data_IF_809407218177
#
_entry.id   IF_809407218177
#
_cell.length_a   1.000
_cell.length_b   1.000
_cell.length_c   1.000
_cell.angle_alpha   90.00
_cell.angle_beta   90.00
_cell.angle_gamma   90.00
#
_symmetry.space_group_name_H-M   'P 1'
#
loop_
_entity.id
_entity.type
_entity.pdbx_description
1 polymer ?
#
# COMPACT_ATOMS: atom_id res chain seq x y z
N UNK A 1 24.26 -0.47 3.59
CA UNK A 1 23.58 0.35 4.43
C UNK A 1 21.79 0.51 3.58
N UNK A 2 21.33 1.31 4.65
CA UNK A 2 19.60 1.31 4.09
C UNK A 2 19.84 2.46 3.21
N UNK A 3 18.79 2.74 2.35
CA UNK A 3 18.71 3.95 1.07
C UNK A 3 17.39 4.52 1.85
N UNK A 4 17.47 5.80 1.93
CA UNK A 4 16.75 7.18 1.60
C UNK A 4 16.22 7.38 0.08
N UNK A 5 14.99 7.52 0.88
CA UNK A 5 14.10 8.24 -0.62
C UNK A 5 14.79 8.51 -1.83
N UNK A 6 15.93 9.54 -1.18
CA UNK A 6 16.86 10.47 -2.16
C UNK A 6 17.57 9.28 -3.19
N UNK A 7 18.00 8.19 -2.03
CA UNK A 7 18.82 6.66 -2.83
C UNK A 7 17.79 6.44 -3.61
N UNK A 8 16.78 6.32 -3.64
CA UNK A 8 15.67 5.35 -4.27
C UNK A 8 15.36 6.39 -5.56
N UNK A 9 15.19 7.73 -5.31
CA UNK A 9 14.53 8.42 -6.83
C UNK A 9 14.90 8.34 -7.93
N UNK A 10 16.23 7.36 -8.24
CA UNK A 10 17.05 7.57 -9.45
C UNK A 10 15.97 6.63 -10.49
N UNK A 11 15.95 5.38 -9.52
CA UNK A 11 14.88 4.15 -9.50
C UNK A 11 13.45 4.73 -10.07
N UNK A 12 13.36 5.35 -9.55
CA UNK A 12 11.72 6.03 -9.39
C UNK A 12 11.63 6.30 -10.74
N UNK A 13 12.59 7.40 -10.86
CA UNK A 13 12.23 8.00 -11.85
C UNK A 13 12.58 7.78 -13.50
N UNK A 14 13.39 6.39 -13.46
CA UNK A 14 13.59 5.51 -14.84
C UNK A 14 11.79 4.78 -14.18
N UNK A 15 11.24 4.23 -13.29
CA UNK A 15 10.43 3.29 -13.69
C UNK A 15 9.12 4.55 -13.76
N UNK A 16 8.52 5.53 -13.40
CA UNK A 16 7.82 6.55 -13.38
C UNK A 16 7.15 6.18 -15.18
N UNK A 17 7.89 7.01 -16.26
CA UNK A 17 7.64 7.24 -17.28
C UNK A 17 7.47 5.80 -18.38
N UNK A 18 7.54 4.48 -17.52
CA UNK A 18 7.06 3.11 -18.26
C UNK A 18 5.94 3.73 -17.92
N UNK A 19 5.26 4.17 -17.42
CA UNK A 19 3.86 3.38 -16.55
C UNK A 19 2.54 4.75 -16.10
N UNK A 20 3.35 5.54 -16.35
CA UNK A 20 2.52 6.87 -16.18
C UNK A 20 3.16 8.40 -17.10
N UNK A 21 1.82 9.09 -17.60
CA UNK A 21 3.07 10.54 -18.04
C UNK A 21 2.94 11.69 -17.06
N UNK A 22 1.66 11.43 -16.54
CA UNK A 22 1.29 12.33 -15.53
C UNK A 22 1.30 12.36 -14.31
N UNK A 23 1.81 12.98 -12.98
CA UNK A 23 1.40 12.97 -11.71
C UNK A 23 0.62 14.05 -11.25
N UNK A 24 -0.13 13.77 -10.60
CA UNK A 24 -1.25 15.10 -10.14
C UNK A 24 -1.62 14.76 -8.36
N UNK A 25 -1.34 15.74 -7.72
CA UNK A 25 -1.41 15.63 -6.32
C UNK A 25 -3.36 16.23 -6.22
N UNK A 26 -3.77 15.37 -4.88
CA UNK A 26 -5.27 15.43 -4.91
C UNK A 26 -5.09 16.00 -3.00
N UNK A 27 -5.88 15.80 -2.48
CA UNK A 27 -6.34 15.82 -1.17
C UNK A 27 -5.02 15.45 -0.30
N UNK A 28 -4.87 16.49 0.54
CA UNK A 28 -4.09 16.57 1.72
C UNK A 28 -2.13 16.16 1.36
N UNK A 29 -1.84 16.62 -0.20
CA UNK A 29 -0.23 16.45 -0.20
C UNK A 29 -0.17 17.48 0.15
N UNK A 30 -0.48 18.70 -0.15
CA UNK A 30 -0.03 20.34 0.43
C UNK A 30 0.72 20.08 2.06
N UNK A 31 -0.60 19.25 2.66
CA UNK A 31 -0.01 18.99 4.33
C UNK A 31 1.41 17.98 3.98
N UNK A 32 1.84 17.14 3.45
CA UNK A 32 2.99 16.06 3.54
C UNK A 32 4.11 16.94 3.89
N UNK A 33 4.38 17.78 3.36
CA UNK A 33 5.62 18.74 3.59
C UNK A 33 5.81 18.78 5.69
N UNK A 34 4.81 19.28 6.10
CA UNK A 34 4.49 19.69 7.88
C UNK A 34 4.62 17.96 8.31
N UNK A 35 3.82 17.15 7.59
CA UNK A 35 3.35 15.91 7.87
C UNK A 35 4.83 15.40 8.25
N UNK A 36 5.86 15.39 7.51
CA UNK A 36 7.05 14.70 7.60
C UNK A 36 7.83 15.50 8.53
N UNK A 37 7.68 16.85 8.78
CA UNK A 37 8.57 17.88 9.88
C UNK A 37 8.17 16.92 11.21
N UNK A 38 6.97 16.91 11.28
CA UNK A 38 6.30 16.71 12.56
C UNK A 38 6.40 15.27 13.09
N UNK A 39 6.45 13.86 12.37
CA UNK A 39 6.18 12.64 12.27
C UNK A 39 8.14 12.19 12.52
N UNK A 40 8.75 12.23 12.69
CA UNK A 40 10.61 11.46 12.56
C UNK A 40 9.95 9.55 12.43
N UNK A 41 9.10 9.43 12.20
CA UNK A 41 8.49 7.91 12.16
C UNK A 41 7.12 7.65 11.72
N UNK A 42 6.29 6.81 10.21
CA UNK A 42 5.39 6.89 9.58
C UNK A 42 5.25 4.96 9.69
N UNK A 43 3.84 4.97 9.72
CA UNK A 43 3.21 3.72 9.15
C UNK A 43 2.55 4.19 7.75
N UNK A 44 3.14 3.72 6.72
CA UNK A 44 1.95 4.34 5.45
C UNK A 44 1.54 3.54 4.65
N UNK A 45 0.42 3.40 5.01
CA UNK A 45 -0.29 2.43 4.14
C UNK A 45 -1.15 2.82 2.67
N UNK A 46 -0.78 2.00 2.04
CA UNK A 46 -1.47 2.47 0.61
C UNK A 46 -2.57 1.46 0.14
N UNK A 47 -3.39 1.84 -1.13
CA UNK A 47 -4.51 1.07 -2.02
C UNK A 47 -3.16 0.24 -3.02
N UNK A 48 -3.45 -1.59 -3.32
CA UNK A 48 -2.44 -2.08 -3.95
C UNK A 48 -3.02 -1.72 -5.43
N UNK A 49 -4.09 -1.44 -5.40
CA UNK A 49 -4.83 -1.72 -6.86
C UNK A 49 -4.16 -3.02 -7.68
N UNK A 50 -4.34 -2.87 -9.07
CA UNK A 50 -4.35 -4.40 -9.71
C UNK A 50 -2.53 -5.09 -9.31
N UNK A 51 -2.19 -6.20 -9.99
CA UNK A 51 -1.54 -6.46 -9.64
C UNK A 51 0.07 -6.06 -9.92
N UNK A 52 -0.04 -4.72 -11.32
CA UNK A 52 1.12 -3.92 -11.35
C UNK A 52 1.27 -2.91 -10.66
N UNK A 53 -0.15 -2.19 -10.07
CA UNK A 53 -0.45 -1.18 -9.49
C UNK A 53 0.86 -0.88 -8.55
N UNK A 54 1.26 -1.59 -7.51
CA UNK A 54 2.41 -1.11 -6.81
C UNK A 54 3.42 -0.66 -7.67
N UNK A 55 4.10 -0.93 -8.74
CA UNK A 55 5.06 -0.40 -9.29
C UNK A 55 4.97 1.08 -9.81
N UNK A 56 3.89 1.58 -10.37
CA UNK A 56 3.79 3.18 -10.63
C UNK A 56 3.37 3.73 -9.10
N UNK A 57 2.87 3.41 -8.10
CA UNK A 57 2.30 3.65 -6.92
C UNK A 57 4.03 3.80 -5.88
N UNK A 58 4.60 2.87 -5.90
CA UNK A 58 5.98 2.98 -4.72
C UNK A 58 6.70 4.22 -5.72
N UNK A 59 6.46 4.43 -7.06
CA UNK A 59 7.35 5.34 -7.77
C UNK A 59 7.12 6.86 -7.43
N UNK A 60 5.81 6.83 -7.59
CA UNK A 60 4.96 8.09 -7.52
C UNK A 60 5.53 8.69 -6.19
N UNK A 61 5.18 7.92 -5.21
CA UNK A 61 5.73 7.73 -3.17
C UNK A 61 7.02 8.31 -3.25
N UNK A 62 8.06 7.56 -4.12
CA UNK A 62 9.12 8.28 -3.78
C UNK A 62 9.60 9.64 -4.22
N UNK A 63 9.49 9.79 -5.16
CA UNK A 63 9.33 11.49 -5.77
C UNK A 63 8.27 12.13 -4.77
N UNK A 64 7.45 12.06 -4.61
CA UNK A 64 6.33 12.84 -3.68
C UNK A 64 7.23 12.89 -2.20
N UNK A 65 8.05 12.25 -1.91
CA UNK A 65 8.24 12.21 -0.62
C UNK A 65 9.59 12.95 -1.01
N UNK A 66 10.38 12.61 -1.78
CA UNK A 66 11.21 13.90 -1.88
C UNK A 66 10.85 15.32 -2.68
N UNK A 67 10.20 15.19 -3.00
CA UNK A 67 9.54 16.47 -3.41
C UNK A 67 9.18 17.74 -2.00
N UNK A 68 8.73 16.75 -1.14
CA UNK A 68 7.79 17.38 -0.03
C UNK A 68 8.86 17.54 1.15
N UNK A 69 10.12 17.07 1.23
CA UNK A 69 11.68 17.24 2.01
C UNK A 69 11.50 15.86 2.33
N UNK A 70 11.20 14.89 2.52
CA UNK A 70 11.31 13.43 2.55
C UNK A 70 12.38 12.78 2.69
N UNK A 71 13.37 13.86 1.64
CA UNK A 71 14.40 12.62 1.00
C UNK A 71 15.70 12.18 1.48
N UNK A 72 15.87 12.61 2.45
CA UNK A 72 16.58 11.92 3.54
C UNK A 72 15.92 10.64 5.05
N UNK A 73 15.20 10.54 4.28
CA UNK A 73 14.10 9.63 5.48
C UNK A 73 14.22 8.21 4.79
N UNK A 74 14.28 7.48 5.47
CA UNK A 74 14.95 6.01 5.22
C UNK A 74 13.86 4.99 5.39
N UNK A 75 13.28 4.34 4.16
CA UNK A 75 11.72 3.79 4.05
C UNK A 75 11.95 2.03 4.62
N UNK A 76 11.64 1.45 4.58
CA UNK A 76 11.34 0.38 4.45
C UNK A 76 10.27 -0.67 4.15
N UNK A 77 9.55 -1.53 3.37
CA UNK A 77 8.17 -1.83 3.29
C UNK A 77 7.91 -3.07 3.86
N UNK A 78 6.76 -4.11 4.28
CA UNK A 78 6.59 -5.30 4.46
C UNK A 78 5.57 -5.57 3.15
N UNK A 79 6.35 -6.89 2.25
CA UNK A 79 5.73 -7.89 1.22
C UNK A 79 5.07 -9.15 1.62
N UNK A 80 4.35 -9.52 0.83
CA UNK A 80 4.11 -10.88 0.71
C UNK A 80 5.65 -12.02 0.71
N UNK A 81 5.41 -12.64 1.78
CA UNK A 81 6.67 -13.82 1.92
C UNK A 81 6.98 -14.74 0.37
N UNK A 82 6.13 -14.73 -0.85
CA UNK A 82 6.15 -15.38 -1.84
C UNK A 82 7.16 -15.26 -3.12
N UNK A 83 7.19 -14.01 -2.92
CA UNK A 83 7.83 -13.07 -3.48
C UNK A 83 9.08 -13.56 -3.02
N UNK A 84 9.82 -13.34 -2.07
CA UNK A 84 11.07 -13.69 -1.82
C UNK A 84 11.40 -15.07 -2.46
N UNK A 85 10.36 -16.18 -2.77
CA UNK A 85 10.57 -17.59 -3.03
C UNK A 85 11.12 -17.28 -4.69
N UNK A 86 10.77 -16.48 -5.45
CA UNK A 86 10.82 -16.11 -6.64
C UNK A 86 11.73 -15.95 -7.23
N UNK A 87 12.58 -17.10 -7.93
CA UNK A 87 14.24 -16.81 -8.55
C UNK A 87 14.64 -15.37 -9.15
N UNK A 88 15.78 -14.45 -8.52
CA UNK A 88 16.21 -13.39 -8.94
C UNK A 88 15.22 -12.79 -8.70
N UNK A 89 13.89 -12.01 -8.37
CA UNK A 89 13.26 -11.48 -7.78
C UNK A 89 13.47 -11.02 -5.83
N UNK A 90 13.89 -12.22 -5.48
CA UNK A 90 14.25 -12.06 -3.62
C UNK A 90 15.10 -10.87 -3.48
N UNK A 91 16.31 -11.12 -3.85
CA UNK A 91 17.37 -10.43 -3.06
C UNK A 91 16.93 -8.95 -3.74
N UNK A 92 16.62 -8.72 -5.41
CA UNK A 92 15.71 -7.26 -5.57
C UNK A 92 15.10 -6.62 -4.77
N UNK A 93 14.32 -7.39 -4.39
CA UNK A 93 13.08 -6.99 -3.43
C UNK A 93 13.77 -6.45 -1.79
N UNK A 94 14.70 -7.48 -1.29
CA UNK A 94 15.36 -7.00 -0.19
C UNK A 94 16.32 -5.92 -0.26
N UNK A 95 16.56 -5.88 -1.29
CA UNK A 95 17.27 -4.41 -1.90
C UNK A 95 16.15 -3.29 -1.79
N UNK A 96 15.50 -3.34 -2.35
CA UNK A 96 14.03 -2.08 -2.45
C UNK A 96 13.29 -2.32 -1.06
N UNK A 97 12.71 -2.95 -0.82
CA UNK A 97 12.18 -2.89 0.52
C UNK A 97 12.66 -3.01 1.75
N UNK A 98 13.92 -2.89 1.68
CA UNK A 98 15.30 -3.20 2.98
C UNK A 98 14.23 -4.02 3.93
N UNK A 99 13.53 -5.15 4.20
CA UNK A 99 12.98 -6.30 4.82
C UNK A 99 13.08 -7.75 4.50
N UNK A 100 13.55 -8.53 5.49
CA UNK A 100 13.53 -9.93 4.92
C UNK A 100 12.15 -10.43 4.89
N UNK A 101 12.26 -11.48 3.90
CA UNK A 101 11.13 -12.35 3.69
C UNK A 101 10.39 -12.87 5.74
N UNK A 102 10.84 -12.90 6.31
CA UNK A 102 10.32 -13.58 8.04
C UNK A 102 9.97 -12.12 9.22
N UNK A 103 10.17 -10.94 8.73
CA UNK A 103 9.66 -9.50 9.36
C UNK A 103 8.39 -9.94 9.83
N UNK A 104 8.22 -10.00 10.91
CA UNK A 104 6.96 -9.44 11.74
C UNK A 104 6.72 -8.33 12.29
N UNK A 105 6.11 -7.96 13.52
CA UNK A 105 5.51 -7.05 14.29
C UNK A 105 6.44 -6.53 15.20
N UNK A 106 7.13 -7.30 15.56
CA UNK A 106 8.43 -7.26 16.32
C UNK A 106 9.50 -6.26 15.53
N UNK A 107 9.64 -7.11 14.10
CA UNK A 107 10.84 -6.17 13.71
C UNK A 107 10.30 -4.97 13.02
N UNK A 108 9.35 -4.98 12.20
CA UNK A 108 8.68 -3.92 12.17
C UNK A 108 8.79 -2.67 13.30
N UNK A 109 8.45 -2.95 14.62
CA UNK A 109 8.33 -1.66 16.07
C UNK A 109 9.71 -1.56 15.95
N UNK A 110 10.74 -2.33 16.47
CA UNK A 110 12.25 -2.36 16.72
C UNK A 110 12.68 -1.70 15.41
N UNK A 111 12.75 -1.88 14.30
CA UNK A 111 13.33 -0.87 13.05
C UNK A 111 12.84 0.87 12.90
N UNK A 112 11.19 0.57 13.37
CA UNK A 112 11.12 2.12 13.64
C UNK A 112 11.46 2.87 14.98
N UNK A 113 11.23 2.58 16.13
CA UNK A 113 11.92 2.27 17.57
C UNK A 113 13.68 2.99 17.41
N UNK A 114 14.38 2.02 16.65
CA UNK A 114 15.67 2.25 16.51
C UNK A 114 16.44 3.53 15.91
N UNK A 115 15.23 4.23 15.17
CA UNK A 115 15.68 5.36 14.93
C UNK A 115 17.04 5.43 13.19
N UNK A 116 17.23 3.62 13.00
CA UNK A 116 17.54 3.64 11.48
C UNK A 116 16.55 3.90 10.49
N UNK A 117 15.33 3.75 10.24
CA UNK A 117 14.36 3.63 9.42
C UNK A 117 13.36 4.43 10.05
N UNK A 118 12.54 5.49 9.17
CA UNK A 118 11.62 6.18 9.40
C UNK A 118 10.47 5.90 9.04
N UNK A 119 10.32 5.33 8.05
CA UNK A 119 8.89 4.85 7.37
C UNK A 119 8.75 3.24 6.78
N UNK A 120 7.67 2.71 7.83
CA UNK A 120 7.70 1.21 7.34
C UNK A 120 6.25 1.32 6.15
N UNK A 121 6.46 1.00 5.09
CA UNK A 121 5.19 0.80 3.98
C UNK A 121 4.48 -0.21 3.60
N UNK A 122 2.91 -0.42 3.34
CA UNK A 122 2.46 -1.53 3.34
C UNK A 122 0.94 -1.24 2.83
N UNK A 123 0.92 -2.42 1.83
CA UNK A 123 -0.40 -2.71 0.80
C UNK A 123 -0.95 -3.54 1.79
N UNK A 124 -1.90 -3.56 2.51
CA UNK A 124 -2.87 -4.51 3.46
C UNK A 124 -4.13 -5.39 2.63
N UNK A 125 -4.31 -4.75 1.57
CA UNK A 125 -4.86 -5.83 0.88
C UNK A 125 -4.11 -6.76 0.62
N UNK A 126 -3.37 -6.97 0.51
CA UNK A 126 -2.25 -8.22 0.01
C UNK A 126 -2.74 -8.95 -1.66
N UNK A 127 -3.28 -9.87 -1.41
CA UNK A 127 -3.63 -10.85 -2.84
C UNK A 127 -5.41 -10.92 -3.23
N UNK A 128 -5.73 -9.97 -2.05
CA UNK A 128 -6.95 -9.37 -2.71
C UNK A 128 -7.39 -8.64 -3.46
N UNK A 129 -6.27 -7.70 -3.31
CA UNK A 129 -6.00 -6.61 -4.63
C UNK A 129 -6.38 -6.79 -5.79
N UNK A 130 -6.55 -8.75 -6.29
CA UNK A 130 -6.63 -8.99 -7.43
C UNK A 130 -7.86 -9.46 -7.79
N UNK A 131 -8.90 -8.61 -6.80
CA UNK A 131 -10.22 -9.92 -6.88
C UNK A 131 -11.01 -8.17 -7.10
N UNK A 132 -12.13 -7.61 -7.84
CA UNK A 132 -12.89 -6.55 -8.16
C UNK A 132 -12.32 -5.55 -9.42
N UNK A 133 -13.04 -4.41 -8.95
CA UNK A 133 -12.45 -3.37 -10.18
C UNK A 133 -10.99 -2.68 -10.45
N UNK A 134 -10.28 -2.73 -8.59
CA UNK A 134 -9.42 -2.22 -9.03
C UNK A 134 -9.15 -0.63 -8.12
N UNK A 135 -10.36 -0.38 -7.91
CA UNK A 135 -10.48 1.21 -7.20
C UNK A 135 -11.36 0.42 -6.09
N UNK A 136 -12.20 -0.34 -5.62
CA UNK A 136 -12.80 -0.55 -4.33
C UNK A 136 -11.41 -1.42 -3.67
N UNK A 137 -11.26 -0.99 -2.45
CA UNK A 137 -10.14 -1.35 -1.21
C UNK A 137 -11.14 -2.69 -1.17
N UNK A 138 -9.99 -3.76 -1.32
CA UNK A 138 -10.37 -4.99 -0.93
C UNK A 138 -10.55 -4.89 0.90
N UNK A 139 -11.31 -6.15 1.61
CA UNK A 139 -10.73 -6.41 3.01
C UNK A 139 -9.36 -6.15 3.35
N UNK A 140 -8.74 -5.33 4.47
CA UNK A 140 -7.20 -6.00 4.88
C UNK A 140 -7.36 -7.22 5.14
N UNK A 141 -6.06 -7.96 4.65
CA UNK A 141 -6.08 -8.98 4.43
C UNK A 141 -4.88 -9.31 6.10
N UNK A 142 -4.42 -8.30 6.27
CA UNK A 142 -3.60 -7.76 7.91
C UNK A 142 -3.93 -6.69 8.42
N UNK A 143 -4.23 -6.82 9.79
CA UNK A 143 -4.75 -6.22 10.53
C UNK A 143 -3.47 -5.10 11.49
N UNK A 144 -1.93 -5.68 11.28
CA UNK A 144 -1.10 -6.16 12.06
C UNK A 144 -0.47 -4.62 12.21
N UNK A 145 -0.72 -4.10 11.32
CA UNK A 145 0.10 -2.66 10.88
C UNK A 145 -0.44 -1.75 11.61
N UNK A 146 -1.53 -1.48 12.42
CA UNK A 146 -2.47 -1.42 13.30
C UNK A 146 -1.75 -1.68 14.73
N UNK A 147 -1.56 -2.71 15.26
CA UNK A 147 -0.84 -2.70 16.45
C UNK A 147 0.83 -2.63 16.23
N UNK A 148 1.22 -2.57 14.92
CA UNK A 148 3.17 -2.17 14.98
C UNK A 148 3.03 -0.86 14.96
N UNK A 149 1.75 0.41 14.30
CA UNK A 149 1.86 1.45 14.67
C UNK A 149 1.88 1.85 15.99
N UNK A 150 1.05 1.17 16.56
CA UNK A 150 0.62 1.95 18.30
C UNK A 150 1.87 0.96 18.96
N UNK A 151 2.44 0.08 18.91
CA UNK A 151 3.66 0.13 19.42
C UNK A 151 4.45 0.81 19.38
N UNK A 152 5.14 1.07 18.08
CA UNK A 152 6.07 1.95 17.91
C UNK A 152 5.49 3.64 17.62
N UNK A 153 4.27 3.71 18.57
CA UNK A 153 4.27 5.47 18.67
C UNK A 153 4.08 6.00 17.20
N UNK A 154 4.01 5.12 16.28
CA UNK A 154 3.65 6.18 15.05
C UNK A 154 2.60 6.23 14.20
N UNK A 155 2.01 7.88 13.82
CA UNK A 155 1.06 7.52 13.11
C UNK A 155 0.86 6.66 11.93
N UNK A 156 -0.01 6.76 10.72
CA UNK A 156 -0.25 6.33 10.13
C UNK A 156 -1.00 7.09 9.30
N UNK A 157 -0.19 7.44 8.02
CA UNK A 157 -0.20 8.14 6.79
C UNK A 157 -0.88 7.03 5.60
N UNK A 158 -2.06 7.51 5.55
CA UNK A 158 -2.61 7.02 4.86
C UNK A 158 -2.67 7.72 3.28
N UNK A 159 -2.23 7.22 2.49
CA UNK A 159 -1.60 7.42 1.03
C UNK A 159 -2.10 6.93 -0.57
N UNK A 160 -3.49 7.37 -0.83
CA UNK A 160 -4.55 7.17 -1.69
C UNK A 160 -3.61 7.01 -3.15
N UNK A 161 -3.85 6.47 -4.39
CA UNK A 161 -3.43 6.82 -5.59
C UNK A 161 -4.75 6.05 -5.88
N UNK A 162 -4.51 6.84 -7.84
CA UNK A 162 -5.56 6.39 -8.64
C UNK A 162 -4.84 6.48 -9.64
N UNK A 163 -5.55 6.02 -10.88
CA UNK A 163 -5.09 5.42 -12.25
C UNK A 163 -4.53 3.90 -12.66
N UNK A 164 -3.91 3.35 -11.29
CA UNK A 164 -3.40 2.31 -11.40
C UNK A 164 -4.46 1.05 -11.73
N UNK A 165 -5.77 1.25 -11.55
CA UNK A 165 -7.09 0.78 -11.92
C UNK A 165 -6.64 0.16 -13.96
N UNK A 166 -6.32 0.92 -14.21
CA UNK A 166 -5.78 0.63 -15.93
C UNK A 166 -4.89 -0.21 -16.23
N UNK A 167 -3.97 -0.70 -15.19
CA UNK A 167 -3.20 -1.95 -15.24
C UNK A 167 -3.58 -3.21 -14.70
N UNK A 168 -5.17 -3.19 -14.69
CA UNK A 168 -5.72 -4.31 -14.71
C UNK A 168 -7.06 -4.79 -15.42
N UNK A 169 -7.08 -5.45 -16.00
CA UNK A 169 -8.62 -5.88 -16.64
C UNK A 169 -9.52 -6.77 -15.75
N UNK A 170 -10.71 -6.15 -15.28
CA UNK A 170 -11.33 -7.05 -14.57
C UNK A 170 -12.18 -7.79 -15.80
N UNK A 171 -12.36 -8.62 -15.14
CA UNK A 171 -12.95 -10.01 -16.03
C UNK A 171 -13.72 -10.60 -15.00
N UNK A 172 -15.36 -10.91 -15.21
CA UNK A 172 -16.30 -11.62 -14.68
C UNK A 172 -16.29 -13.27 -14.97
N UNK A 173 -16.02 -13.72 -13.58
CA UNK A 173 -15.45 -15.23 -13.56
C UNK A 173 -16.96 -15.82 -14.32
N UNK A 174 -17.17 -16.61 -15.33
CA UNK A 174 -18.12 -17.17 -16.06
C UNK A 174 -18.59 -18.37 -14.58
N UNK A 175 -19.87 -18.55 -15.54
CA UNK A 175 -20.36 -19.96 -14.46
C UNK A 175 -19.83 -21.23 -14.61
N UNK A 176 -19.20 -21.09 -15.91
CA UNK A 176 -18.22 -22.63 -16.68
C UNK A 176 -17.19 -22.50 -15.67
N UNK A 177 -16.35 -21.46 -15.11
CA UNK A 177 -15.29 -21.73 -14.53
C UNK A 177 -14.80 -21.91 -12.91
N UNK A 178 -16.50 -21.91 -12.17
CA UNK A 178 -16.45 -22.30 -10.94
C UNK A 178 -15.70 -23.30 -10.56
N UNK A 179 -15.55 -24.14 -10.90
CA UNK A 179 -14.71 -25.48 -10.41
C UNK A 179 -13.22 -24.85 -10.51
N UNK A 180 -12.62 -24.17 -11.35
CA UNK A 180 -11.52 -23.08 -10.71
C UNK A 180 -11.57 -22.92 -9.46
N UNK A 181 -12.20 -22.42 -9.03
CA UNK A 181 -12.38 -21.16 -7.80
C UNK A 181 -12.31 -21.82 -6.75
N UNK A 182 -13.11 -22.96 -6.98
CA UNK A 182 -13.31 -23.99 -5.81
C UNK A 182 -11.49 -24.61 -5.47
N UNK A 183 -10.67 -24.54 -5.85
CA UNK A 183 -9.31 -24.74 -5.37
C UNK A 183 -8.44 -24.19 -5.02
N UNK A 184 -9.48 -22.46 -5.08
CA UNK A 184 -8.57 -21.34 -4.39
C UNK A 184 -8.88 -21.76 -2.70
N UNK A 185 -7.54 -21.02 -2.52
CA UNK A 185 -8.12 -20.84 -0.42
C UNK A 185 -9.25 -20.44 -0.40
N UNK A 186 -9.76 -20.80 1.08
CA UNK A 186 -10.85 -20.57 1.27
C UNK A 186 -11.19 -19.11 1.29
N UNK A 187 -10.32 -18.44 1.69
CA UNK A 187 -10.38 -16.95 1.89
C UNK A 187 -10.46 -16.18 0.05
N UNK A 188 -9.35 -16.92 -0.43
CA UNK A 188 -9.96 -16.00 -1.79
C UNK A 188 -10.79 -16.66 -2.66
N UNK A 189 -11.29 -17.82 -2.20
CA UNK A 189 -12.62 -18.24 -2.77
C UNK A 189 -13.84 -17.29 -2.24
N UNK A 190 -13.68 -16.85 -1.04
CA UNK A 190 -14.66 -15.94 -0.44
C UNK A 190 -15.20 -14.73 -1.27
N UNK A 191 -13.47 -13.99 -1.47
CA UNK A 191 -13.46 -12.93 -1.44
C UNK A 191 -13.84 -12.70 -3.16
N UNK A 192 -13.82 -13.52 -3.99
CA UNK A 192 -13.87 -13.94 -5.50
C UNK A 192 -15.28 -14.20 -5.82
N UNK A 193 -15.59 -15.42 -5.04
CA UNK A 193 -17.63 -15.14 -4.97
C UNK A 193 -18.21 -14.15 -4.80
N UNK A 194 -17.66 -13.46 -4.05
CA UNK A 194 -18.38 -11.75 -3.10
C UNK A 194 -18.04 -11.07 -4.63
N UNK A 195 -17.32 -11.00 -5.08
CA UNK A 195 -16.91 -9.62 -5.93
C UNK A 195 -17.21 -10.35 -6.96
N UNK A 196 -17.21 -11.94 -7.70
CA UNK A 196 -17.93 -12.15 -9.62
C UNK A 196 -16.94 -11.83 -10.36
N UNK A 197 -15.76 -11.02 -9.98
CA UNK A 197 -14.72 -10.61 -10.96
C UNK A 197 -13.25 -10.97 -10.24
N UNK A 198 -12.36 -11.00 -11.27
CA UNK A 198 -11.13 -10.76 -10.93
C UNK A 198 -10.37 -10.15 -11.83
N UNK A 199 -9.45 -9.07 -11.72
CA UNK A 199 -8.26 -8.41 -12.09
C UNK A 199 -7.13 -9.25 -13.11
N UNK A 200 -7.07 -9.25 -13.74
CA UNK A 200 -6.03 -9.71 -14.88
C UNK A 200 -4.91 -8.81 -15.00
N UNK A 201 -3.59 -8.93 -14.94
CA UNK A 201 -2.25 -7.78 -15.75
C UNK A 201 -2.83 -7.27 -17.05
N UNK A 202 -2.58 -5.59 -17.38
CA UNK A 202 -2.94 -5.53 -18.58
C UNK A 202 -2.24 -3.94 -19.08
N UNK A 203 -1.19 -4.54 -19.62
CA UNK A 203 -0.18 -3.61 -20.24
C UNK A 203 -0.62 -3.24 -21.16
N UNK A 204 -1.24 -3.85 -22.24
CA UNK A 204 -1.94 -3.11 -23.69
C UNK A 204 -2.72 -2.10 -23.95
N UNK A 205 -3.29 -1.85 -22.48
CA UNK A 205 -3.47 -0.16 -22.81
C UNK A 205 -2.88 0.99 -22.62
N UNK A 206 -1.47 0.40 -22.59
CA UNK A 206 -0.79 1.93 -23.00
C UNK A 206 -0.46 2.81 -21.26
N UNK A 207 0.16 3.71 -21.30
CA UNK A 207 0.88 4.53 -19.84
C UNK A 207 -0.53 4.76 -19.24
N UNK A 208 -0.81 4.90 -18.12
CA UNK A 208 -1.74 5.92 -17.44
C UNK A 208 -1.45 7.66 -17.42
N UNK A 209 -2.64 7.82 -18.08
CA UNK A 209 -2.70 8.94 -18.19
C UNK A 209 -2.42 10.06 -17.15
N UNK A 210 -3.02 9.76 -16.10
CA UNK A 210 -2.49 10.96 -14.65
C UNK A 210 -2.73 9.82 -13.55
N UNK A 211 -1.84 9.91 -12.78
CA UNK A 211 -1.34 9.28 -11.78
C UNK A 211 -1.55 10.12 -10.66
N UNK A 212 -3.03 9.79 -9.78
CA UNK A 212 -3.16 10.69 -8.66
C UNK A 212 -2.80 9.95 -7.60
N UNK A 213 -2.20 11.27 -6.88
CA UNK A 213 -2.04 10.98 -5.03
C UNK A 213 -2.83 11.46 -4.46
N UNK A 214 -3.15 10.91 -2.93
CA UNK A 214 -3.79 11.79 -1.96
C UNK A 214 -3.10 11.37 -0.64
N UNK A 215 -2.90 11.73 0.12
CA UNK A 215 -2.81 11.45 1.42
C UNK A 215 -3.62 12.35 2.85
N UNK A 216 -3.81 11.71 4.11
CA UNK A 216 -4.10 11.75 5.22
C UNK A 216 -3.81 11.09 6.33
N UNK A 217 -3.16 12.17 7.20
CA UNK A 217 -2.66 11.28 8.53
C UNK A 217 -3.91 10.58 9.47
N UNK A 218 -3.50 9.77 10.14
CA UNK A 218 -4.55 8.64 10.90
C UNK A 218 -3.86 8.34 12.28
N UNK A 219 -4.69 8.90 13.14
CA UNK A 219 -3.98 8.14 14.79
C UNK A 219 -4.89 7.61 14.77
N UNK A 220 -4.36 5.70 15.22
CA UNK A 220 -5.46 4.62 15.86
C UNK A 220 -5.67 5.20 17.19
N UNK A 221 -7.00 5.11 17.57
CA UNK A 221 -7.89 4.92 18.51
C UNK A 221 -7.59 4.28 19.36
N UNK A 222 -6.64 4.27 19.95
CA UNK A 222 -5.37 2.72 20.57
C UNK A 222 -4.13 3.19 21.28
N UNK A 223 -4.35 3.22 22.73
CA UNK A 223 -2.69 3.51 23.17
C UNK A 223 -1.64 2.00 23.11
N UNK A 224 -0.42 1.70 23.95
CA UNK A 224 -0.04 0.41 23.74
C UNK A 224 -0.34 0.11 24.75
N UNK A 225 -1.28 0.34 25.90
CA UNK A 225 -1.23 -0.28 26.95
C UNK A 225 -2.91 -0.98 26.57
N UNK A 226 -3.71 -0.88 25.67
CA UNK A 226 -5.04 -0.94 25.20
C UNK A 226 -4.65 -2.86 24.51
N UNK A 227 -3.70 -2.58 24.10
CA UNK A 227 -3.12 -4.25 23.31
C UNK A 227 -2.74 -5.20 24.21
N UNK A 228 -2.30 -5.03 25.62
CA UNK A 228 -2.36 -6.60 26.81
C UNK A 228 -3.90 -6.39 27.07
N UNK A 229 -4.92 -5.83 26.47
CA UNK A 229 -6.62 -6.22 27.05
C UNK A 229 -6.71 -7.45 26.39
N UNK A 230 -7.58 -8.32 26.92
CA UNK A 230 -8.15 -9.12 26.15
C UNK A 230 -9.35 -9.09 24.75
N UNK A 231 -9.58 -7.53 24.83
CA UNK A 231 -10.41 -6.93 24.08
C UNK A 231 -9.55 -6.50 22.66
N UNK A 232 -8.15 -6.12 22.39
CA UNK A 232 -7.36 -5.79 21.97
C UNK A 232 -7.75 -6.18 20.46
N UNK A 233 -7.76 -7.51 19.76
CA UNK A 233 -8.13 -8.21 19.08
C UNK A 233 -9.19 -6.84 17.97
N UNK A 234 -10.53 -6.73 18.93
CA UNK A 234 -11.64 -6.20 17.85
C UNK A 234 -11.24 -4.56 17.65
N UNK A 235 -10.84 -4.12 18.90
CA UNK A 235 -10.14 -2.68 18.44
C UNK A 235 -8.77 -2.82 17.34
N UNK A 236 -8.33 -3.02 17.01
CA UNK A 236 -7.30 -3.73 16.28
C UNK A 236 -8.07 -3.74 15.06
N UNK A 237 -8.98 -4.83 14.75
CA UNK A 237 -9.80 -4.57 13.90
C UNK A 237 -10.60 -3.80 13.49
N UNK A 238 -11.60 -3.00 14.61
CA UNK A 238 -12.22 -1.89 14.20
C UNK A 238 -11.26 -0.74 13.55
N UNK A 239 -10.06 -0.47 14.27
CA UNK A 239 -9.05 1.01 13.39
C UNK A 239 -8.53 0.69 12.39
N UNK A 240 -8.13 -0.53 12.19
CA UNK A 240 -8.05 -1.01 10.48
C UNK A 240 -9.11 -1.03 9.76
N UNK A 241 -10.32 -1.18 9.95
CA UNK A 241 -11.53 -0.88 9.41
C UNK A 241 -12.14 0.83 8.97
N UNK A 242 -11.63 1.69 10.24
CA UNK A 242 -11.75 2.82 10.12
C UNK A 242 -10.58 3.15 9.11
N UNK A 243 -9.29 2.58 9.18
CA UNK A 243 -8.48 3.59 8.10
C UNK A 243 -8.68 2.74 6.66
N UNK A 244 -9.22 1.80 6.45
CA UNK A 244 -9.52 1.27 5.14
C UNK A 244 -10.63 1.92 4.57
N UNK A 245 -11.80 2.67 5.65
CA UNK A 245 -12.99 3.42 4.81
C UNK A 245 -12.11 4.95 4.85
N UNK A 246 -11.20 4.95 5.07
CA UNK A 246 -10.47 6.76 4.92
C UNK A 246 -9.69 6.41 3.26
N UNK A 247 -9.19 5.46 3.71
CA UNK A 247 -8.37 5.31 2.54
C UNK A 247 -9.22 5.64 1.18
N UNK A 248 -10.55 4.59 1.02
CA UNK A 248 -11.38 4.36 0.04
C UNK A 248 -11.96 5.74 -0.33
N UNK A 249 -12.03 6.71 0.78
CA UNK A 249 -12.74 7.91 0.49
C UNK A 249 -11.29 8.65 -0.33
N UNK A 250 -10.14 8.51 -0.02
CA UNK A 250 -8.90 9.24 -0.63
C UNK A 250 -8.78 8.65 -2.13
N UNK A 251 -9.22 7.45 -2.20
CA UNK A 251 -9.43 6.67 -3.86
C UNK A 251 -10.72 7.42 -4.73
N UNK A 252 -11.73 7.33 -3.97
CA UNK A 252 -13.10 7.96 -4.53
C UNK A 252 -12.77 9.33 -5.06
N UNK A 253 -12.38 9.89 -4.36
CA UNK A 253 -11.87 11.64 -4.29
C UNK A 253 -11.19 11.86 -5.72
N UNK A 254 -9.93 10.91 -5.22
CA UNK A 254 -9.00 10.87 -6.92
C UNK A 254 -9.56 10.20 -8.44
N UNK A 255 -10.71 9.40 -8.23
CA UNK A 255 -11.17 9.36 -9.34
C UNK A 255 -11.89 10.16 -9.60
N UNK A 256 -12.61 10.97 -9.15
CA UNK A 256 -13.50 12.12 -9.06
C UNK A 256 -13.00 13.48 -9.60
N UNK A 257 -11.66 13.70 -9.28
CA UNK A 257 -11.13 15.26 -10.08
C UNK A 257 -10.26 14.07 -10.75
N UNK A 258 -9.42 13.31 -11.24
CA UNK A 258 -8.75 12.85 -12.24
C UNK A 258 -9.05 11.72 -13.19
N UNK A 259 -10.13 11.09 -12.85
CA UNK A 259 -10.80 9.80 -13.33
C UNK A 259 -11.21 9.88 -14.85
N UNK A 260 -11.72 11.17 -15.05
CA UNK A 260 -12.09 11.65 -16.15
C UNK A 260 -11.32 12.22 -18.05
N UNK A 261 -10.11 11.03 -17.50
CA UNK A 261 -9.32 11.56 -18.71
C UNK A 261 -9.44 10.62 -19.94
#
# INVERSE_FOLDING_TARGET
MARSYQDLLPVADRLAPLFYREEAEGMGMDELAGILEAHPRLMIIMNHGPVLGPAPALAALVRSMVRHGGGDRVPFGVTWRGFYRVPGVGPLLERLVQTSADSGVEDVVAKLSNGTFNDCGIMPEGEYSNVGNGIDIQPFRSQRFIEAAVRAEAPVLLLAHSGTERLGRPIPIPASARFLIERLPEHLRRAVNQSGVVSLPWLLGGRIPKLGLACELYWPDLSPGDLEESASAQQVALNARHARARLQRLVNHLVLQFGED
#
